data_IF_172986835985
#
_entry.id   IF_172986835985
#
_cell.length_a   1.000
_cell.length_b   1.000
_cell.length_c   1.000
_cell.angle_alpha   90.00
_cell.angle_beta   90.00
_cell.angle_gamma   90.00
#
_symmetry.space_group_name_H-M   'P 1'
#
loop_
_entity.id
_entity.type
_entity.pdbx_description
1 polymer ?
#
# COMPACT_ATOMS: atom_id res chain seq x y z
N UNK A 1 -14.07 -35.02 2.69
CA UNK A 1 -13.09 -34.25 2.49
C UNK A 1 -13.33 -32.69 2.12
N UNK A 2 -13.04 -31.81 3.03
CA UNK A 2 -13.37 -30.42 2.74
C UNK A 2 -12.77 -29.11 2.05
N UNK A 3 -13.63 -29.00 0.98
CA UNK A 3 -12.76 -27.65 -0.44
C UNK A 3 -12.56 -26.70 0.71
N UNK A 4 -13.31 -26.19 2.00
CA UNK A 4 -13.46 -25.01 2.54
C UNK A 4 -12.34 -24.30 3.15
N UNK A 5 -11.12 -25.26 3.12
CA UNK A 5 -10.05 -25.42 3.84
C UNK A 5 -8.51 -24.33 2.55
N UNK A 6 -9.00 -24.05 1.54
CA UNK A 6 -8.49 -23.55 0.29
C UNK A 6 -8.72 -21.79 0.52
N UNK A 7 -9.02 -21.06 1.15
CA UNK A 7 -9.28 -20.07 1.37
C UNK A 7 -8.58 -19.24 2.80
N UNK A 8 -8.58 -20.18 3.44
CA UNK A 8 -8.20 -19.90 4.94
C UNK A 8 -6.49 -19.57 4.83
N UNK A 9 -5.73 -19.66 3.96
CA UNK A 9 -4.65 -19.45 4.03
C UNK A 9 -4.18 -18.76 2.77
N UNK A 10 -4.61 -17.67 2.32
CA UNK A 10 -4.38 -16.68 1.54
C UNK A 10 -3.20 -15.70 2.46
N UNK A 11 -2.34 -15.48 2.25
CA UNK A 11 -1.41 -14.70 2.60
C UNK A 11 -1.54 -12.73 2.89
N UNK A 12 -2.10 -12.42 3.49
CA UNK A 12 -2.83 -10.40 3.83
C UNK A 12 -1.46 -10.03 2.71
N UNK A 13 -2.40 -9.15 2.01
CA UNK A 13 -1.11 -8.04 0.83
C UNK A 13 -1.28 -7.34 1.50
N UNK A 14 -0.09 -6.51 1.65
CA UNK A 14 0.39 -5.32 2.28
C UNK A 14 1.01 -4.64 0.68
N UNK A 15 0.11 -3.36 0.41
CA UNK A 15 1.10 -2.70 -0.59
C UNK A 15 1.88 -1.56 -0.51
N UNK A 16 2.77 -1.50 -0.56
CA UNK A 16 3.67 -0.26 -0.01
C UNK A 16 4.55 0.68 -1.26
N UNK A 17 3.69 2.12 -1.20
CA UNK A 17 3.82 2.55 -2.02
C UNK A 17 5.06 3.96 -1.64
N UNK A 18 6.09 3.60 -2.46
CA UNK A 18 7.40 4.07 -1.68
C UNK A 18 8.15 5.40 -2.84
N UNK A 19 9.11 5.37 -2.27
CA UNK A 19 10.13 6.30 -3.39
C UNK A 19 11.86 6.28 -3.16
N UNK A 20 11.82 5.14 -1.74
CA UNK A 20 13.03 4.59 -1.10
C UNK A 20 13.53 3.71 -0.69
N UNK A 21 14.47 2.90 -1.01
CA UNK A 21 14.73 1.75 -0.47
C UNK A 21 14.89 1.08 1.36
N UNK A 22 15.27 2.42 1.66
CA UNK A 22 15.55 2.66 3.45
C UNK A 22 14.54 1.89 3.90
N UNK A 23 13.19 2.55 3.57
CA UNK A 23 11.56 1.28 4.03
C UNK A 23 11.81 0.14 4.08
N UNK A 24 11.98 -0.74 2.94
CA UNK A 24 12.58 -1.86 2.87
C UNK A 24 13.25 -2.60 3.79
N UNK A 25 14.29 -1.72 3.95
CA UNK A 25 15.73 -2.53 4.69
C UNK A 25 15.18 -2.33 6.17
N UNK A 26 14.17 -1.77 6.62
CA UNK A 26 13.59 -1.56 7.90
C UNK A 26 12.54 -2.47 7.75
N UNK A 27 11.64 -2.97 7.59
CA UNK A 27 11.05 -3.61 6.83
C UNK A 27 11.51 -5.22 7.09
N UNK A 28 12.70 -5.55 5.89
CA UNK A 28 13.41 -6.81 5.93
C UNK A 28 14.00 -6.85 7.46
N UNK A 29 14.39 -5.91 8.33
CA UNK A 29 14.57 -6.03 9.90
C UNK A 29 13.55 -6.97 10.70
N UNK A 30 11.94 -6.53 10.08
CA UNK A 30 10.98 -7.58 10.92
C UNK A 30 10.56 -8.37 10.38
N UNK A 31 11.67 -9.49 9.70
CA UNK A 31 11.50 -10.65 9.02
C UNK A 31 10.26 -10.63 7.83
N UNK A 32 10.39 -9.51 7.33
CA UNK A 32 9.44 -9.33 6.38
C UNK A 32 10.34 -9.38 4.94
N UNK A 33 9.65 -10.59 3.95
CA UNK A 33 10.35 -10.90 2.35
C UNK A 33 10.06 -10.19 1.23
N UNK A 34 9.80 -8.87 0.91
CA UNK A 34 9.30 -8.26 -0.09
C UNK A 34 9.66 -9.34 -1.24
N UNK A 35 8.62 -9.59 -1.83
CA UNK A 35 8.50 -10.42 -3.14
C UNK A 35 8.71 -9.00 -4.78
N UNK A 36 9.54 -8.61 -4.73
CA UNK A 36 9.73 -7.47 -5.62
C UNK A 36 9.25 -8.01 -7.01
N UNK A 37 8.30 -7.47 -7.66
CA UNK A 37 7.93 -8.21 -9.19
C UNK A 37 8.45 -7.28 -10.08
N UNK A 38 9.99 -6.47 -10.87
CA UNK A 38 9.56 -5.69 -11.59
C UNK A 38 8.40 -5.86 -12.55
N UNK A 39 7.31 -4.65 -12.75
CA UNK A 39 6.05 -4.94 -13.80
C UNK A 39 6.48 -4.16 -14.69
N UNK A 40 6.47 -4.97 -15.83
CA UNK A 40 6.66 -4.96 -17.38
C UNK A 40 5.70 -5.33 -17.29
N UNK A 41 4.20 -5.29 -18.62
CA UNK A 41 3.28 -5.44 -18.80
C UNK A 41 1.68 -5.90 -18.18
N UNK A 42 0.62 -5.00 -18.59
CA UNK A 42 -0.31 -5.49 -18.32
C UNK A 42 -0.74 -6.70 -17.98
N UNK A 43 -1.03 -7.11 -16.89
CA UNK A 43 -2.00 -8.20 -16.63
C UNK A 43 -2.86 -7.55 -15.32
N UNK A 44 -3.83 -7.64 -15.60
CA UNK A 44 -4.77 -7.50 -14.24
C UNK A 44 -4.43 -8.13 -12.76
N UNK A 45 -4.90 -6.91 -12.35
CA UNK A 45 -4.30 -7.19 -10.52
C UNK A 45 -4.63 -8.45 -9.76
N UNK A 46 -5.60 -9.30 -10.49
CA UNK A 46 -5.99 -10.39 -9.95
C UNK A 46 -5.06 -11.72 -10.67
N UNK A 47 -4.97 -11.40 -11.58
CA UNK A 47 -4.34 -12.53 -12.75
C UNK A 47 -2.98 -13.00 -11.95
N UNK A 48 -2.14 -12.84 -11.48
CA UNK A 48 -0.49 -12.61 -11.00
C UNK A 48 -0.85 -13.10 -9.78
N UNK A 49 -1.82 -13.66 -8.84
CA UNK A 49 -2.06 -14.11 -7.58
C UNK A 49 -1.82 -15.75 -7.45
N UNK A 50 -2.81 -16.33 -8.44
CA UNK A 50 -2.60 -17.67 -9.41
C UNK A 50 -1.35 -18.57 -9.55
N UNK A 51 -0.41 -17.49 -9.84
CA UNK A 51 0.32 -18.07 -11.04
C UNK A 51 1.91 -18.78 -10.53
N UNK A 52 2.30 -18.25 -9.56
CA UNK A 52 3.43 -18.65 -9.03
C UNK A 52 3.79 -19.21 -7.47
N UNK A 53 3.15 -20.46 -7.29
CA UNK A 53 3.69 -20.99 -5.77
C UNK A 53 4.99 -21.23 -5.80
N UNK A 54 5.81 -21.24 -5.78
CA UNK A 54 7.52 -21.82 -5.30
C UNK A 54 7.68 -21.01 -4.07
N UNK A 55 7.08 -21.97 -2.76
CA UNK A 55 8.11 -22.20 -1.94
C UNK A 55 8.78 -21.15 -1.10
N UNK A 56 7.39 -20.34 -0.23
CA UNK A 56 8.17 -19.47 0.67
C UNK A 56 8.29 -20.17 2.29
N UNK A 57 9.59 -20.45 2.75
CA UNK A 57 9.29 -21.50 3.72
C UNK A 57 8.96 -20.89 5.13
N UNK A 58 8.87 -21.42 5.80
CA UNK A 58 8.81 -21.94 7.79
C UNK A 58 7.84 -20.80 8.04
N UNK A 59 6.32 -20.87 8.16
CA UNK A 59 6.20 -21.08 9.63
C UNK A 59 6.07 -19.74 10.53
N UNK A 60 6.33 -18.88 9.91
CA UNK A 60 6.21 -16.93 11.19
C UNK A 60 5.36 -16.21 10.80
N UNK A 61 5.32 -15.59 9.16
CA UNK A 61 4.45 -14.09 8.90
C UNK A 61 3.46 -14.53 7.69
N UNK A 62 2.64 -14.35 7.43
CA UNK A 62 1.29 -15.02 6.44
C UNK A 62 0.88 -13.41 5.78
N UNK A 63 2.05 -12.69 4.98
CA UNK A 63 1.63 -11.36 4.31
C UNK A 63 2.90 -11.31 3.01
N UNK A 64 2.16 -10.69 2.14
CA UNK A 64 3.07 -10.53 1.32
C UNK A 64 3.33 -8.85 1.19
N UNK A 65 4.05 -8.29 0.53
CA UNK A 65 4.33 -6.92 0.57
C UNK A 65 4.83 -6.69 -0.81
N UNK A 66 3.80 -6.26 -1.61
CA UNK A 66 3.81 -5.90 -2.56
C UNK A 66 3.96 -4.04 -2.64
N UNK A 67 5.28 -4.23 -4.00
CA UNK A 67 6.11 -2.74 -3.65
C UNK A 67 5.51 -2.08 -4.98
N UNK A 68 5.13 -0.80 -4.75
CA UNK A 68 4.42 0.22 -6.49
C UNK A 68 5.47 1.31 -6.14
N UNK A 69 5.63 1.64 -7.26
CA UNK A 69 6.88 2.80 -7.27
C UNK A 69 5.89 4.19 -8.38
N UNK A 70 4.49 3.67 -8.50
CA UNK A 70 2.94 4.39 -9.09
C UNK A 70 2.21 5.04 -7.99
N UNK A 71 1.43 5.68 -8.66
CA UNK A 71 0.65 6.21 -7.66
C UNK A 71 -0.81 5.48 -7.59
N UNK A 72 -1.39 5.73 -6.65
CA UNK A 72 -2.84 4.74 -6.73
C UNK A 72 -3.72 4.83 -7.76
N UNK A 73 -4.26 3.92 -8.44
CA UNK A 73 -5.69 4.46 -8.99
C UNK A 73 -6.63 4.57 -8.27
N UNK A 74 -7.55 4.97 -9.20
CA UNK A 74 -8.89 5.81 -8.79
C UNK A 74 -9.48 5.09 -7.62
N UNK A 75 -9.78 3.70 -7.99
CA UNK A 75 -10.08 2.21 -7.21
C UNK A 75 -9.26 1.96 -6.11
N UNK A 76 -8.17 2.13 -6.19
CA UNK A 76 -7.17 1.81 -4.89
C UNK A 76 -7.72 3.23 -3.53
N UNK A 77 -7.44 4.42 -4.59
CA UNK A 77 -7.72 5.80 -3.93
C UNK A 77 -9.31 5.65 -2.96
N UNK A 78 -10.06 5.25 -3.93
CA UNK A 78 -11.45 5.49 -3.35
C UNK A 78 -11.67 4.06 -2.23
N UNK A 79 -10.52 3.04 -2.11
CA UNK A 79 -10.79 1.75 -1.12
C UNK A 79 -9.71 2.33 -0.24
N UNK A 80 -8.71 3.03 -0.33
CA UNK A 80 -8.05 3.55 0.87
C UNK A 80 -8.73 4.51 1.48
N UNK A 81 -9.08 5.48 0.87
CA UNK A 81 -10.31 6.76 1.44
C UNK A 81 -11.40 6.07 2.47
N UNK A 82 -11.71 4.65 1.81
CA UNK A 82 -12.68 4.11 2.77
C UNK A 82 -12.06 3.48 4.01
N UNK A 83 -10.77 2.76 3.64
CA UNK A 83 -9.88 2.92 5.00
C UNK A 83 -9.40 3.79 6.10
N UNK A 84 -9.19 5.16 5.64
CA UNK A 84 -8.79 5.88 6.47
C UNK A 84 -10.25 6.39 7.41
N UNK A 85 -11.15 5.84 7.19
CA UNK A 85 -12.30 6.05 8.43
C UNK A 85 -12.33 4.60 9.65
N UNK A 86 -11.63 4.07 9.24
CA UNK A 86 -11.40 2.41 9.86
C UNK A 86 -10.64 2.68 11.44
N UNK A 87 -10.01 3.64 11.96
CA UNK A 87 -9.09 3.92 12.49
C UNK A 87 -8.64 5.49 12.50
N UNK A 88 -8.26 6.44 13.91
CA UNK A 88 -7.58 7.55 13.64
C UNK A 88 -6.16 7.44 12.76
N UNK A 89 -5.66 6.54 13.23
CA UNK A 89 -4.02 5.78 12.98
C UNK A 89 -4.31 6.13 11.28
N UNK A 90 -5.37 5.31 10.39
CA UNK A 90 -5.20 5.13 9.25
C UNK A 90 -5.58 6.40 8.46
N UNK A 91 -6.96 7.23 9.37
CA UNK A 91 -6.60 9.09 8.90
C UNK A 91 -5.67 9.35 8.74
N UNK A 92 -4.40 9.39 9.74
CA UNK A 92 -3.66 10.51 9.43
C UNK A 92 -2.68 9.85 8.80
N UNK A 93 -2.35 8.45 8.68
CA UNK A 93 -1.41 8.27 7.58
C UNK A 93 -2.43 8.56 6.04
N UNK A 94 -3.31 8.30 6.06
CA UNK A 94 -3.93 8.79 4.50
C UNK A 94 -3.80 10.53 4.74
N UNK A 95 -3.48 11.50 5.73
CA UNK A 95 -3.66 12.69 5.45
C UNK A 95 -2.61 13.03 5.47
N UNK A 96 -1.09 12.09 5.75
CA UNK A 96 0.43 12.63 5.94
C UNK A 96 0.68 11.93 4.16
N UNK A 97 -0.37 11.20 3.40
CA UNK A 97 0.21 10.90 2.08
C UNK A 97 -0.42 11.72 1.11
N UNK A 98 -1.62 12.30 1.73
CA UNK A 98 -2.37 13.15 0.38
C UNK A 98 -2.46 14.40 0.98
N UNK A 99 -1.66 15.32 1.38
CA UNK A 99 -1.58 16.43 2.24
C UNK A 99 -2.14 17.73 1.95
N UNK A 100 -2.68 17.66 0.51
CA UNK A 100 -3.51 18.50 -0.24
C UNK A 100 -5.21 18.47 0.56
N UNK A 101 -5.76 17.02 0.87
CA UNK A 101 -6.88 16.58 1.94
C UNK A 101 -6.83 17.47 3.48
N UNK A 102 -5.96 17.52 3.82
CA UNK A 102 -5.59 18.21 4.97
C UNK A 102 -6.65 19.38 5.84
N UNK A 103 -6.28 20.24 5.04
CA UNK A 103 -7.58 21.59 4.55
C UNK A 103 -9.37 21.42 4.30
N UNK A 104 -8.97 20.16 3.56
CA UNK A 104 -10.93 20.00 3.31
C UNK A 104 -11.11 19.36 4.18
N UNK A 105 -12.87 20.18 4.33
CA UNK A 105 -14.15 19.75 5.37
C UNK A 105 -14.41 18.48 4.86
N UNK A 106 -13.55 17.36 5.05
CA UNK A 106 -13.62 15.61 5.02
C UNK A 106 -14.34 15.44 3.18
N UNK A 107 -14.47 16.32 2.20
CA UNK A 107 -14.85 16.29 0.89
C UNK A 107 -13.52 15.50 0.44
N UNK A 108 -13.16 14.47 0.49
CA UNK A 108 -11.84 13.92 -0.14
C UNK A 108 -12.21 13.29 -1.09
N UNK A 109 -11.86 14.01 -2.54
CA UNK A 109 -12.09 13.03 -4.17
C UNK A 109 -10.61 13.06 -4.42
N UNK A 110 -10.78 12.11 -5.27
CA UNK A 110 -8.92 11.77 -6.19
C UNK A 110 -8.91 13.12 -6.50
N UNK A 111 -9.39 14.04 -7.57
CA UNK A 111 -9.37 15.23 -8.13
C UNK A 111 -9.19 16.36 -7.48
N UNK A 112 -9.53 16.06 -5.60
CA UNK A 112 -8.60 17.28 -5.01
C UNK A 112 -7.59 16.85 -4.19
N UNK A 113 -7.03 15.22 -4.06
CA UNK A 113 -6.03 14.63 -3.34
C UNK A 113 -5.12 15.26 -4.48
N UNK A 114 -5.10 14.74 -5.69
CA UNK A 114 -3.99 15.16 -6.92
C UNK A 114 -4.72 15.90 -8.32
N UNK A 115 -5.68 15.88 -8.69
CA UNK A 115 -5.50 16.58 -9.32
C UNK A 115 -5.62 16.67 -11.10
N UNK A 116 -5.10 17.64 -11.71
CA UNK A 116 -4.27 17.23 -13.22
C UNK A 116 -3.23 17.36 -12.86
N UNK A 117 -3.02 18.25 -11.76
CA UNK A 117 -1.11 18.43 -11.50
C UNK A 117 -0.57 17.04 -11.33
N UNK A 118 -1.20 16.02 -10.70
CA UNK A 118 -0.66 14.56 -10.91
C UNK A 118 -0.11 13.83 -12.27
N UNK A 119 -0.25 14.62 -13.18
CA UNK A 119 -0.01 14.02 -14.35
C UNK A 119 0.62 14.94 -15.42
N UNK A 120 1.42 14.67 -16.18
CA UNK A 120 2.44 15.33 -16.98
C UNK A 120 1.12 16.04 -18.49
N UNK A 121 1.72 16.50 -19.20
CA UNK A 121 1.38 17.28 -20.29
C UNK A 121 0.19 15.71 -21.22
N UNK A 122 0.80 15.05 -21.24
CA UNK A 122 0.54 13.81 -22.22
C UNK A 122 -0.76 12.89 -21.01
N UNK A 123 -1.22 13.43 -20.05
CA UNK A 123 -2.01 12.56 -19.58
C UNK A 123 -0.92 11.33 -18.61
N UNK A 124 0.17 11.37 -18.60
CA UNK A 124 0.68 9.83 -17.68
C UNK A 124 1.33 10.55 -16.42
N UNK A 125 0.62 9.43 -15.41
CA UNK A 125 1.33 10.23 -14.13
C UNK A 125 2.74 10.17 -13.97
N UNK A 126 2.41 11.11 -13.06
CA UNK A 126 4.42 11.82 -12.60
C UNK A 126 4.65 10.73 -11.72
N UNK A 127 5.99 10.96 -12.07
CA UNK A 127 6.49 10.06 -11.02
C UNK A 127 6.46 10.23 -9.27
N UNK A 128 6.57 9.11 -8.36
CA UNK A 128 6.16 9.16 -6.85
C UNK A 128 7.43 10.20 -6.50
N UNK A 129 8.49 10.75 -6.89
CA UNK A 129 9.49 11.55 -6.88
C UNK A 129 9.02 12.88 -7.05
N UNK A 130 8.10 13.21 -8.14
CA UNK A 130 7.97 14.44 -8.58
C UNK A 130 6.72 15.08 -7.98
N UNK A 131 5.69 14.09 -7.49
CA UNK A 131 4.37 14.01 -6.84
C UNK A 131 5.01 14.54 -5.60
N UNK A 132 5.74 13.64 -4.63
CA UNK A 132 6.32 14.14 -3.02
C UNK A 132 6.97 15.55 -3.42
N UNK A 133 7.59 15.90 -4.32
CA UNK A 133 8.21 17.60 -4.20
C UNK A 133 7.70 18.83 -4.65
N UNK A 134 6.00 18.03 -5.57
CA UNK A 134 4.70 19.61 -5.99
C UNK A 134 3.87 19.01 -4.15
N UNK A 135 4.34 18.16 -3.35
CA UNK A 135 3.21 18.20 -1.62
C UNK A 135 1.94 17.29 -2.73
N UNK A 136 1.91 16.98 -3.58
CA UNK A 136 0.59 16.21 -4.02
C UNK A 136 0.23 14.64 -3.43
N UNK A 137 1.45 13.61 -3.34
CA UNK A 137 1.11 12.42 -2.70
C UNK A 137 2.82 12.13 -2.31
N UNK A 138 2.87 11.98 -1.00
CA UNK A 138 3.99 12.04 0.21
C UNK A 138 3.97 10.35 0.90
N UNK A 139 5.42 9.62 0.13
CA UNK A 139 5.46 8.09 0.74
C UNK A 139 6.33 8.39 1.46
N UNK A 140 5.97 7.01 2.19
CA UNK A 140 5.67 5.68 2.07
C UNK A 140 3.98 6.02 2.08
N UNK A 141 3.97 5.14 1.64
CA UNK A 141 1.85 5.04 2.56
C UNK A 141 1.82 3.70 1.93
N UNK A 142 1.89 2.63 3.40
CA UNK A 142 1.66 1.05 3.26
C UNK A 142 -0.12 0.60 3.58
N UNK A 143 -0.64 -0.05 2.60
CA UNK A 143 -1.93 0.01 2.43
C UNK A 143 -2.76 -1.64 3.04
N UNK A 144 -2.80 -2.09 3.89
CA UNK A 144 -3.50 -3.60 4.29
C UNK A 144 -4.87 -3.57 3.42
N UNK A 145 -5.06 -3.97 2.53
CA UNK A 145 -5.86 -4.65 1.81
C UNK A 145 -6.96 -5.89 2.39
N UNK A 146 -6.34 -6.42 3.41
CA UNK A 146 -6.96 -7.35 4.46
C UNK A 146 -7.74 -6.52 5.66
N UNK A 147 -7.22 -6.38 6.26
CA UNK A 147 -7.48 -5.64 7.68
C UNK A 147 -7.78 -4.17 7.69
N UNK A 148 -7.65 -3.62 6.39
CA UNK A 148 -8.45 -2.19 5.90
C UNK A 148 -7.45 -1.12 7.32
N UNK A 149 -6.42 -1.37 6.85
CA UNK A 149 -5.03 -0.39 7.84
C UNK A 149 -4.46 0.38 6.67
N UNK A 150 -3.84 1.64 7.27
CA UNK A 150 -3.20 2.27 6.39
C UNK A 150 -1.73 2.53 6.92
N UNK A 151 -0.79 2.93 6.90
CA UNK A 151 0.40 3.06 7.36
C UNK A 151 1.34 4.45 6.85
N UNK A 152 1.90 5.21 7.00
CA UNK A 152 2.37 6.46 6.76
C UNK A 152 3.73 6.34 7.18
N UNK A 153 4.36 5.72 8.19
CA UNK A 153 5.12 6.61 9.16
C UNK A 153 5.80 4.45 9.92
N UNK A 154 7.57 4.73 9.68
CA UNK A 154 7.50 3.40 10.68
C UNK A 154 6.47 3.28 11.81
N UNK A 155 6.92 4.04 12.47
CA UNK A 155 6.02 3.74 14.10
C UNK A 155 4.96 3.12 13.82
N UNK A 156 3.58 3.15 12.65
CA UNK A 156 2.79 2.92 11.94
C UNK A 156 2.84 1.88 11.09
N UNK A 157 3.74 1.72 10.51
CA UNK A 157 3.74 0.38 9.85
C UNK A 157 4.27 -0.99 10.84
N UNK A 158 4.94 -0.53 12.08
CA UNK A 158 5.51 -1.62 13.11
C UNK A 158 3.55 -1.86 13.68
N UNK A 159 2.41 -1.12 14.10
CA UNK A 159 1.35 -1.53 14.22
C UNK A 159 0.43 -1.75 13.80
N UNK A 160 0.78 -2.01 12.24
CA UNK A 160 0.22 -2.87 11.02
C UNK A 160 0.33 -4.13 11.32
N UNK A 161 1.64 -4.17 11.10
CA UNK A 161 2.21 -5.93 11.55
C UNK A 161 1.79 -6.53 12.83
N UNK A 162 1.64 -5.67 14.08
CA UNK A 162 0.82 -6.66 15.03
C UNK A 162 -0.47 -7.60 14.52
N UNK A 163 -0.67 -6.96 13.94
CA UNK A 163 -1.83 -7.66 13.27
C UNK A 163 -1.71 -8.98 12.77
N UNK A 164 -0.42 -9.43 12.74
CA UNK A 164 -0.14 -10.18 11.63
C UNK A 164 0.86 -11.71 12.72
N UNK A 165 0.80 -10.90 14.09
CA UNK A 165 1.35 -11.44 15.14
C UNK A 165 3.16 -11.54 14.65
N UNK A 166 3.35 -10.27 14.61
CA UNK A 166 4.86 -10.20 14.22
C UNK A 166 5.31 -9.16 15.99
N UNK A 167 5.59 -10.00 16.76
CA UNK A 167 6.01 -9.42 17.52
C UNK A 167 7.55 -8.89 17.92
N UNK A 168 7.93 -8.29 18.65
CA UNK A 168 9.48 -7.41 19.03
C UNK A 168 10.03 -8.68 19.64
#
# INVERSE_FOLDING_TARGET
MSMFNSLANSPGVITLFKTSSAILADLEKFGVTSSAKDTSKDKGLFASILGDRKQATSGRYRYQIDVSNSLPTLEQFDLIKSYSQTTPYSAEAFLDAFPRLADSSRDWTFDKALGKDAFDGNGKPKSLRELAAEGLFVTPLAVDWEHRLLASRIGHLKKLLEVYGVKQ
#
